data_IF_908439551965
#
_entry.id   IF_908439551965
#
_cell.length_a   1.000
_cell.length_b   1.000
_cell.length_c   1.000
_cell.angle_alpha   90.00
_cell.angle_beta   90.00
_cell.angle_gamma   90.00
#
_symmetry.space_group_name_H-M   'P 1'
#
loop_
_entity.id
_entity.type
_entity.pdbx_description
1 polymer ?
#
# COMPACT_ATOMS: atom_id res chain seq x y z
N UNK A 1 -75.08 35.58 30.53
CA UNK A 1 -73.84 34.94 31.40
C UNK A 1 -72.83 35.77 30.61
N UNK A 2 -71.88 36.06 31.50
CA UNK A 2 -70.38 36.35 31.13
C UNK A 2 -69.87 36.54 29.97
N UNK A 3 -69.42 37.37 29.22
CA UNK A 3 -68.17 38.67 29.60
C UNK A 3 -67.09 38.23 29.18
N UNK A 4 -66.33 39.24 27.96
CA UNK A 4 -65.12 39.63 28.39
C UNK A 4 -63.78 38.83 27.87
N UNK A 5 -62.68 38.83 27.14
CA UNK A 5 -62.38 40.41 26.44
C UNK A 5 -61.86 40.39 25.01
N UNK A 6 -61.79 41.70 24.50
CA UNK A 6 -61.00 42.33 23.60
C UNK A 6 -59.40 41.89 22.94
N UNK A 7 -59.27 41.76 21.62
CA UNK A 7 -58.84 42.40 20.84
C UNK A 7 -56.76 42.99 21.02
N UNK A 8 -56.21 42.47 20.33
CA UNK A 8 -55.10 43.79 19.88
C UNK A 8 -54.32 43.22 18.47
N UNK A 9 -54.26 43.99 17.96
CA UNK A 9 -53.43 43.74 16.42
C UNK A 9 -51.68 43.83 17.29
N UNK A 10 -50.57 42.87 16.29
CA UNK A 10 -49.76 43.95 15.60
C UNK A 10 -49.12 43.62 14.96
N UNK A 11 -48.38 43.71 13.32
CA UNK A 11 -47.68 43.56 12.79
C UNK A 11 -46.24 43.92 13.14
N UNK A 12 -45.32 42.73 13.11
CA UNK A 12 -44.10 43.29 13.21
C UNK A 12 -42.63 42.71 12.40
N UNK A 13 -42.16 43.25 11.50
CA UNK A 13 -41.15 42.88 10.70
C UNK A 13 -40.80 41.48 11.38
N UNK A 14 -39.55 40.56 11.16
CA UNK A 14 -38.31 40.06 11.31
C UNK A 14 -37.27 40.12 10.57
N UNK A 15 -36.27 41.05 11.08
CA UNK A 15 -35.51 41.29 10.16
C UNK A 15 -34.21 40.79 11.45
N UNK A 16 -33.44 39.51 11.29
CA UNK A 16 -32.36 39.16 11.89
C UNK A 16 -32.12 37.62 11.84
N UNK A 17 -31.07 37.91 11.45
CA UNK A 17 -29.42 38.23 11.07
C UNK A 17 -28.66 36.78 10.27
N UNK A 18 -27.78 37.18 9.79
CA UNK A 18 -26.77 36.78 9.51
C UNK A 18 -25.96 36.66 10.47
N UNK A 19 -25.67 35.66 10.83
CA UNK A 19 -24.92 34.46 12.15
C UNK A 19 -23.22 34.42 11.28
N UNK A 20 -22.59 34.93 11.98
CA UNK A 20 -21.46 34.42 11.53
C UNK A 20 -20.63 33.34 11.84
N UNK A 21 -20.25 32.74 10.90
CA UNK A 21 -19.28 31.55 11.20
C UNK A 21 -18.15 32.05 12.00
N UNK A 22 -18.17 30.84 13.22
CA UNK A 22 -17.04 31.34 13.85
C UNK A 22 -16.14 30.58 13.60
N UNK A 23 -15.33 31.00 13.51
CA UNK A 23 -13.87 30.13 13.20
C UNK A 23 -13.12 29.28 14.20
N UNK A 24 -13.62 27.56 13.62
CA UNK A 24 -12.89 27.05 14.40
C UNK A 24 -11.66 27.16 14.81
N UNK A 25 -10.98 27.69 15.75
CA UNK A 25 -9.87 27.94 16.35
C UNK A 25 -9.02 26.29 15.93
N UNK A 26 -7.47 26.46 15.11
CA UNK A 26 -7.06 24.96 14.63
C UNK A 26 -6.88 24.98 16.08
N UNK A 27 -6.57 24.14 16.43
CA UNK A 27 -5.60 23.28 17.82
C UNK A 27 -3.88 24.12 17.23
N UNK A 28 -3.43 24.52 18.48
CA UNK A 28 -2.09 24.76 18.55
C UNK A 28 -1.47 23.45 17.78
N UNK A 29 -0.41 23.29 17.14
CA UNK A 29 0.56 22.62 16.79
C UNK A 29 0.84 21.58 18.45
N UNK A 30 0.67 20.53 18.00
CA UNK A 30 0.87 19.33 19.44
C UNK A 30 2.17 19.70 19.99
N UNK A 31 2.10 19.69 21.43
CA UNK A 31 3.85 19.39 21.99
C UNK A 31 4.65 19.06 21.02
N UNK A 32 5.74 19.29 20.48
CA UNK A 32 6.98 17.50 20.44
C UNK A 32 6.87 16.52 21.06
N UNK A 33 6.73 15.10 20.68
CA UNK A 33 6.99 14.10 21.26
C UNK A 33 7.74 13.82 22.32
N UNK A 34 7.40 13.70 23.72
CA UNK A 34 8.83 13.14 24.79
C UNK A 34 9.87 12.16 24.46
N UNK A 35 10.75 12.41 24.85
CA UNK A 35 11.90 12.05 24.18
C UNK A 35 11.44 10.28 24.44
N UNK A 36 10.37 10.06 25.42
CA UNK A 36 10.52 8.10 25.57
C UNK A 36 9.41 8.11 24.37
N UNK A 37 8.20 8.87 23.77
CA UNK A 37 7.84 8.71 23.16
C UNK A 37 8.38 8.65 21.54
N UNK A 38 9.45 9.28 21.14
CA UNK A 38 10.60 9.34 20.39
C UNK A 38 11.36 7.75 19.74
N UNK A 39 11.47 7.52 21.01
CA UNK A 39 11.92 6.46 21.43
C UNK A 39 11.35 5.17 21.48
N UNK A 40 10.03 4.65 21.97
CA UNK A 40 9.23 3.95 21.53
C UNK A 40 8.46 3.79 20.11
N UNK A 41 8.57 4.60 19.12
CA UNK A 41 8.21 5.21 18.06
C UNK A 41 9.22 4.52 16.77
N UNK A 42 10.23 5.07 16.99
CA UNK A 42 11.53 4.61 16.89
C UNK A 42 12.02 2.78 16.55
N UNK A 43 11.86 2.10 18.05
CA UNK A 43 11.89 0.70 18.41
C UNK A 43 10.79 0.39 17.48
N UNK A 44 9.27 0.80 17.32
CA UNK A 44 8.41 -0.01 16.42
C UNK A 44 8.59 0.07 15.27
N UNK A 45 9.20 0.86 14.36
CA UNK A 45 9.92 1.24 12.96
C UNK A 45 10.35 0.10 12.79
N UNK A 46 11.46 -0.46 13.97
CA UNK A 46 12.75 -1.00 13.87
C UNK A 46 12.00 -2.62 14.01
N UNK A 47 11.06 -3.05 14.94
CA UNK A 47 10.40 -3.80 14.92
C UNK A 47 9.81 -4.53 13.81
N UNK A 48 8.86 -3.53 13.03
CA UNK A 48 8.01 -4.02 12.24
C UNK A 48 8.86 -3.70 11.22
N UNK A 49 9.67 -3.15 11.04
CA UNK A 49 10.65 -3.60 10.00
C UNK A 49 10.77 -2.98 9.06
N UNK A 50 9.62 -1.41 8.71
CA UNK A 50 9.41 -0.29 7.90
C UNK A 50 10.73 -0.18 7.12
N UNK A 51 11.89 -0.08 7.74
CA UNK A 51 13.34 0.53 6.60
C UNK A 51 13.92 -0.54 6.26
N UNK A 52 13.18 -1.88 5.98
CA UNK A 52 13.01 -2.91 5.15
C UNK A 52 12.42 -2.55 3.03
N UNK A 53 11.89 -1.58 3.37
CA UNK A 53 11.45 -1.12 2.07
C UNK A 53 11.75 0.33 2.03
N UNK A 54 11.79 1.41 3.26
CA UNK A 54 11.67 2.17 2.97
C UNK A 54 13.10 3.30 3.13
N UNK A 55 13.48 4.23 2.44
CA UNK A 55 14.50 4.73 3.17
C UNK A 55 13.96 6.50 4.20
N UNK A 56 14.58 6.90 4.50
CA UNK A 56 14.32 8.12 5.74
C UNK A 56 13.64 8.11 6.95
N UNK A 57 13.93 6.83 7.31
CA UNK A 57 13.27 6.37 8.76
C UNK A 57 14.51 6.33 9.50
N UNK A 58 14.38 6.80 11.09
CA UNK A 58 14.96 6.93 12.34
C UNK A 58 15.54 5.63 12.64
N UNK A 59 16.87 5.86 12.93
CA UNK A 59 17.21 4.01 13.33
C UNK A 59 17.97 3.83 12.73
N UNK A 60 18.72 2.50 12.43
CA UNK A 60 19.98 2.21 12.16
C UNK A 60 19.53 1.65 10.71
N UNK A 61 20.56 1.73 9.68
CA UNK A 61 20.58 1.40 8.56
C UNK A 61 20.07 -0.14 8.00
N UNK A 62 19.18 -0.91 7.47
CA UNK A 62 19.15 -2.42 7.77
C UNK A 62 20.86 -2.52 6.88
N UNK A 63 21.44 -3.94 6.99
CA UNK A 63 22.09 -4.46 6.22
C UNK A 63 21.32 -4.12 4.97
N UNK A 64 22.08 -5.06 3.79
CA UNK A 64 22.25 -4.84 2.21
C UNK A 64 20.72 -6.06 2.22
N UNK A 65 20.95 -7.58 2.58
CA UNK A 65 20.48 -8.59 2.71
C UNK A 65 18.74 -8.23 3.40
N UNK A 66 18.07 -7.30 4.18
CA UNK A 66 17.18 -6.56 4.87
C UNK A 66 16.46 -5.29 4.59
N UNK A 67 17.55 -4.96 3.27
CA UNK A 67 16.74 -4.01 2.24
C UNK A 67 16.13 -4.50 1.16
N UNK A 68 15.03 -4.92 1.02
CA UNK A 68 14.64 -5.51 -0.25
C UNK A 68 14.46 -4.33 -1.55
N UNK A 69 14.18 -3.19 -1.41
CA UNK A 69 14.52 -2.61 -2.43
C UNK A 69 15.67 -1.89 -2.60
N UNK A 70 16.03 -1.36 -2.04
CA UNK A 70 17.95 -1.62 -2.65
C UNK A 70 18.74 -2.11 -2.73
N UNK A 71 18.55 -3.55 -2.54
CA UNK A 71 19.30 -4.76 -2.75
C UNK A 71 18.55 -5.39 -4.65
N UNK A 72 17.15 -4.92 -4.61
CA UNK A 72 17.22 -4.90 -6.03
C UNK A 72 17.66 -3.57 -7.02
N UNK A 73 17.75 -2.71 -6.25
CA UNK A 73 18.19 -1.61 -7.28
C UNK A 73 19.58 -1.89 -7.38
N UNK A 74 20.33 -2.34 -6.86
CA UNK A 74 22.11 -2.80 -6.63
C UNK A 74 22.03 -3.71 -7.63
N UNK A 75 21.21 -5.21 -8.29
CA UNK A 75 21.12 -5.92 -8.67
C UNK A 75 20.80 -5.27 -10.22
N UNK A 76 19.58 -4.33 -10.46
CA UNK A 76 19.41 -3.53 -11.63
C UNK A 76 20.62 -2.62 -12.20
N UNK A 77 21.43 -2.09 -11.09
CA UNK A 77 22.36 -1.36 -11.33
C UNK A 77 24.01 -1.30 -11.31
N UNK A 78 23.73 -2.94 -11.48
CA UNK A 78 24.81 -3.05 -11.64
C UNK A 78 26.12 -3.34 -9.92
N UNK A 79 25.74 -3.37 -8.84
CA UNK A 79 26.30 -2.58 -8.23
C UNK A 79 26.54 -3.85 -6.78
N UNK A 80 25.97 -5.23 -7.21
CA UNK A 80 25.61 -6.41 -6.74
C UNK A 80 27.06 -7.52 -7.44
N UNK A 81 27.72 -7.62 -6.35
CA UNK A 81 29.25 -9.07 -6.83
C UNK A 81 28.97 -10.29 -6.85
N UNK A 82 28.15 -10.63 -7.77
CA UNK A 82 27.95 -11.99 -8.43
C UNK A 82 28.25 -12.45 -9.73
N UNK A 83 28.29 -13.40 -10.10
CA UNK A 83 28.81 -14.26 -11.46
C UNK A 83 27.75 -13.34 -12.71
N UNK A 84 28.05 -12.78 -13.88
CA UNK A 84 27.48 -12.35 -14.77
C UNK A 84 26.09 -13.05 -15.37
N UNK A 85 25.63 -14.40 -15.37
CA UNK A 85 24.92 -15.53 -15.77
C UNK A 85 23.85 -15.31 -14.31
N UNK A 86 24.44 -15.17 -13.51
CA UNK A 86 23.63 -14.96 -12.24
C UNK A 86 22.48 -13.59 -11.82
N UNK A 87 23.49 -12.75 -12.22
CA UNK A 87 22.60 -11.37 -12.32
C UNK A 87 21.81 -11.62 -13.82
N UNK A 88 22.26 -11.98 -14.59
CA UNK A 88 21.39 -12.23 -15.99
C UNK A 88 20.00 -12.87 -15.26
N UNK A 89 20.41 -13.61 -14.70
CA UNK A 89 18.81 -14.59 -14.09
C UNK A 89 18.18 -13.49 -13.13
N UNK A 90 18.57 -13.02 -12.12
CA UNK A 90 17.64 -12.50 -11.05
C UNK A 90 17.23 -11.23 -12.04
N UNK A 91 17.95 -10.49 -12.85
CA UNK A 91 17.38 -9.47 -13.43
C UNK A 91 16.21 -9.67 -14.39
N UNK A 92 15.99 -10.67 -14.90
CA UNK A 92 14.82 -11.27 -15.61
C UNK A 92 13.65 -11.52 -14.39
N UNK A 93 14.13 -12.26 -13.30
CA UNK A 93 12.97 -12.36 -12.30
C UNK A 93 12.79 -11.37 -11.06
N UNK A 94 13.82 -10.63 -11.09
CA UNK A 94 13.35 -8.96 -10.33
C UNK A 94 12.26 -8.19 -11.07
N UNK A 95 11.07 -8.26 -10.78
CA UNK A 95 10.15 -7.51 -11.29
C UNK A 95 9.08 -6.84 -10.56
N UNK A 96 9.30 -7.05 -8.98
CA UNK A 96 8.60 -6.75 -8.30
C UNK A 96 9.73 -5.51 -7.15
N UNK A 97 9.33 -4.85 -6.33
CA UNK A 97 10.39 -4.11 -5.38
C UNK A 97 11.05 -3.45 -5.35
N UNK A 98 11.07 -2.70 -6.65
CA UNK A 98 12.40 -1.93 -7.63
C UNK A 98 12.00 -0.45 -7.03
N UNK A 99 10.96 -0.32 -6.23
CA UNK A 99 10.68 1.09 -6.16
C UNK A 99 9.61 0.89 -4.81
N UNK A 100 9.85 2.42 -3.98
CA UNK A 100 8.98 2.29 -2.77
C UNK A 100 8.84 3.98 -2.85
N UNK A 101 7.24 4.17 -1.87
CA UNK A 101 7.12 5.78 -1.35
C UNK A 101 8.35 5.66 -0.45
N UNK A 102 8.99 7.23 -0.64
CA UNK A 102 9.78 7.32 0.59
C UNK A 102 9.21 7.89 1.61
N UNK A 103 9.53 8.02 2.82
CA UNK A 103 8.99 8.22 4.44
C UNK A 103 9.16 9.46 4.39
N UNK A 104 10.25 10.20 3.55
CA UNK A 104 10.52 11.59 3.99
C UNK A 104 9.69 12.83 3.43
N UNK A 105 9.19 13.88 4.58
CA UNK A 105 7.97 14.70 4.74
C UNK A 105 6.53 13.82 4.39
N UNK A 106 6.10 13.14 4.94
CA UNK A 106 5.05 12.36 5.09
C UNK A 106 4.11 13.20 6.03
N UNK A 107 4.78 13.82 7.10
CA UNK A 107 4.04 14.49 8.28
C UNK A 107 3.30 16.20 7.50
N UNK A 108 4.49 16.21 6.47
CA UNK A 108 3.52 17.91 6.02
C UNK A 108 2.50 17.45 4.68
N UNK A 109 2.05 16.09 4.84
CA UNK A 109 1.25 15.62 3.75
C UNK A 109 0.11 14.88 3.74
N UNK A 110 0.51 13.88 4.39
CA UNK A 110 -0.68 13.05 4.78
C UNK A 110 -1.14 13.18 5.71
N UNK A 111 -2.63 12.60 6.08
CA UNK A 111 -3.60 12.38 7.64
C UNK A 111 -3.12 11.83 8.10
N UNK A 112 -3.27 11.74 9.40
CA UNK A 112 -2.33 10.84 10.85
C UNK A 112 -3.75 9.77 10.52
N UNK A 113 -4.64 10.56 10.75
CA UNK A 113 -5.66 8.87 10.66
C UNK A 113 -5.85 8.41 9.62
N UNK A 114 -5.34 8.59 8.53
CA UNK A 114 -4.98 7.88 7.00
C UNK A 114 -3.53 7.04 7.40
N UNK A 115 -2.51 7.22 7.99
CA UNK A 115 -1.80 6.74 7.96
C UNK A 115 -1.88 5.68 9.08
N UNK A 116 -2.29 5.70 9.96
CA UNK A 116 -2.95 4.73 11.20
C UNK A 116 -4.08 3.95 10.38
N UNK A 117 -4.92 4.23 9.65
CA UNK A 117 -5.75 3.10 8.90
C UNK A 117 -4.76 2.64 7.92
N UNK A 118 -4.10 3.19 7.17
CA UNK A 118 -3.49 1.88 6.29
C UNK A 118 -2.05 1.47 6.80
N UNK A 119 -1.80 1.50 8.04
CA UNK A 119 -0.86 0.76 8.46
C UNK A 119 -1.40 -0.36 8.94
N UNK A 120 -2.46 -0.28 9.72
CA UNK A 120 -3.29 -1.56 10.17
C UNK A 120 -4.11 -2.73 8.92
N UNK A 121 -4.87 -1.30 8.04
CA UNK A 121 -5.62 -2.10 6.43
C UNK A 121 -4.91 -1.82 5.20
N UNK A 122 -3.84 -1.88 4.92
CA UNK A 122 -2.97 -1.20 3.65
C UNK A 122 -3.97 -1.25 2.62
N UNK A 123 -4.46 -0.46 2.10
CA UNK A 123 -4.92 -0.71 0.88
C UNK A 123 -3.98 0.02 -0.28
N UNK A 124 -4.23 -0.47 -1.68
CA UNK A 124 -3.67 -0.22 -3.10
C UNK A 124 -3.99 1.25 -3.34
N UNK A 125 -3.21 2.06 -3.05
CA UNK A 125 -3.19 3.56 -3.46
C UNK A 125 -1.83 4.10 -4.81
N UNK A 126 -1.01 2.98 -4.87
CA UNK A 126 -0.86 3.19 -6.65
C UNK A 126 -0.47 2.13 -7.43
N UNK A 127 -1.52 1.83 -8.21
CA UNK A 127 -2.24 1.13 -9.25
C UNK A 127 -1.01 0.37 -10.05
N UNK A 128 0.22 1.20 -10.28
CA UNK A 128 0.89 1.01 -11.05
C UNK A 128 2.41 0.58 -10.50
N UNK A 129 2.30 0.22 -8.93
CA UNK A 129 3.12 -0.49 -8.19
C UNK A 129 2.71 -1.70 -8.43
N UNK A 130 3.64 -3.45 -8.73
CA UNK A 130 3.15 -4.54 -8.72
C UNK A 130 2.93 -4.70 -6.70
N UNK A 131 3.92 -4.38 -5.81
CA UNK A 131 3.80 -4.74 -4.72
C UNK A 131 3.33 -3.68 -4.22
N UNK A 132 2.22 -3.85 -2.82
CA UNK A 132 1.75 -3.04 -1.59
C UNK A 132 2.03 -3.45 -0.66
N UNK A 133 1.80 -1.72 -0.01
CA UNK A 133 2.46 -2.40 1.84
C UNK A 133 1.90 -3.40 2.29
N UNK A 134 2.74 -4.58 3.04
CA UNK A 134 2.39 -5.69 3.42
C UNK A 134 1.21 -5.43 4.84
N UNK A 135 1.24 -5.97 4.85
CA UNK A 135 -0.06 -6.10 6.68
C UNK A 135 0.98 -6.59 7.41
N UNK A 136 1.10 -5.99 8.48
CA UNK A 136 1.77 -6.14 9.92
C UNK A 136 1.44 -7.03 10.89
N UNK A 137 2.31 -6.89 11.66
CA UNK A 137 1.26 -8.15 12.89
C UNK A 137 1.17 -7.13 13.98
N UNK A 138 0.77 -5.55 13.49
CA UNK A 138 0.99 -4.26 14.41
C UNK A 138 -0.62 -4.04 14.91
N UNK A 139 -0.94 -3.75 16.14
CA UNK A 139 -1.97 -3.43 16.77
C UNK A 139 -2.50 -2.11 16.90
N UNK A 140 -3.83 -2.28 16.99
CA UNK A 140 -4.23 -0.44 16.99
C UNK A 140 -3.57 0.74 17.60
N UNK A 141 -2.61 0.41 18.94
CA UNK A 141 -2.03 1.76 19.99
C UNK A 141 -0.43 1.40 19.37
N UNK A 142 -0.15 0.61 18.50
CA UNK A 142 1.05 0.53 18.14
C UNK A 142 0.89 1.34 16.47
N UNK A 143 -0.01 1.20 15.82
CA UNK A 143 -0.82 2.00 14.67
C UNK A 143 -0.64 3.37 15.37
N UNK A 144 -1.05 3.94 16.19
CA UNK A 144 -1.40 5.33 16.69
C UNK A 144 0.07 6.07 16.85
N UNK A 145 0.66 5.29 17.75
CA UNK A 145 2.00 5.94 18.39
C UNK A 145 2.66 5.93 16.55
N UNK A 146 2.61 4.75 15.52
CA UNK A 146 3.72 5.68 14.65
C UNK A 146 2.77 6.51 13.83
N UNK A 147 1.57 6.58 13.46
CA UNK A 147 1.34 7.51 12.77
C UNK A 147 1.28 8.89 13.25
N UNK A 148 1.30 9.00 14.74
CA UNK A 148 1.41 10.15 15.78
C UNK A 148 2.91 10.82 15.27
N UNK A 149 3.86 9.65 15.31
CA UNK A 149 5.56 9.91 15.04
C UNK A 149 5.36 10.68 13.54
N UNK A 150 4.71 9.65 12.62
CA UNK A 150 5.14 9.98 11.11
C UNK A 150 4.49 11.67 10.58
N UNK A 151 3.33 11.52 11.44
CA UNK A 151 2.60 13.16 11.46
C UNK A 151 2.11 13.67 12.47
N UNK A 152 3.52 14.70 13.09
CA UNK A 152 3.52 15.31 14.38
C UNK A 152 2.43 15.81 14.05
N UNK A 153 1.86 16.79 13.29
CA UNK A 153 1.15 18.58 13.37
C UNK A 153 0.34 17.85 12.14
N UNK A 154 -1.12 18.38 12.12
CA UNK A 154 -1.67 18.28 10.44
C UNK A 154 -2.31 20.00 10.14
N UNK A 155 -2.34 20.45 9.10
CA UNK A 155 -3.13 21.21 8.42
C UNK A 155 -4.40 20.89 7.61
N UNK A 156 -5.60 20.82 8.78
CA UNK A 156 -6.86 20.35 7.53
C UNK A 156 -7.20 20.68 7.54
N UNK A 157 -7.45 22.38 7.91
CA UNK A 157 -7.63 23.74 7.60
C UNK A 157 -7.59 23.67 6.07
N UNK A 158 -8.53 23.78 4.89
CA UNK A 158 -8.43 24.54 3.79
C UNK A 158 -9.16 25.26 3.59
N UNK A 159 -9.42 26.65 3.05
CA UNK A 159 -10.04 27.36 3.02
C UNK A 159 -10.39 27.27 1.10
N UNK A 160 -11.65 26.25 1.06
CA UNK A 160 -12.58 25.86 0.46
C UNK A 160 -13.64 27.08 -0.15
N UNK A 161 -13.10 28.60 -0.45
CA UNK A 161 -13.72 29.50 -1.38
C UNK A 161 -14.43 28.68 -2.53
N UNK A 162 -15.69 28.44 -2.86
CA UNK A 162 -16.17 28.05 -4.36
C UNK A 162 -15.31 28.25 -5.69
N UNK A 163 -13.99 27.47 -5.36
CA UNK A 163 -13.36 27.39 -6.56
C UNK A 163 -13.96 26.91 -7.82
N UNK A 164 -13.26 27.05 -9.00
CA UNK A 164 -13.74 26.46 -10.45
C UNK A 164 -13.38 25.39 -10.59
N UNK A 165 -14.27 24.40 -10.55
CA UNK A 165 -13.43 22.64 -10.12
C UNK A 165 -13.50 22.47 -11.82
N UNK A 166 -13.93 23.41 -13.08
CA UNK A 166 -14.03 23.17 -14.06
C UNK A 166 -12.64 23.48 -15.07
N UNK A 167 -12.72 24.36 -14.66
CA UNK A 167 -11.48 24.92 -14.48
C UNK A 167 -9.82 23.89 -13.89
N UNK A 168 -10.22 23.81 -12.99
CA UNK A 168 -9.56 22.91 -12.07
C UNK A 168 -9.45 21.65 -13.12
N UNK A 169 -10.60 21.00 -13.66
CA UNK A 169 -9.84 19.60 -14.80
C UNK A 169 -9.29 20.12 -16.31
N UNK A 170 -9.89 21.08 -16.46
CA UNK A 170 -9.04 21.91 -17.69
C UNK A 170 -7.68 21.53 -17.71
N UNK A 171 -7.27 22.12 -16.52
CA UNK A 171 -5.62 22.52 -15.88
C UNK A 171 -4.73 20.62 -16.08
N UNK A 172 -5.57 19.75 -14.65
CA UNK A 172 -5.52 18.75 -15.32
C UNK A 172 -5.15 17.71 -16.16
N UNK A 173 -5.94 18.26 -16.88
CA UNK A 173 -5.58 17.81 -18.76
C UNK A 173 -4.60 18.25 -19.42
N UNK A 174 -4.76 19.99 -19.62
CA UNK A 174 -3.70 20.72 -20.29
C UNK A 174 -2.21 20.25 -19.52
N UNK A 175 -2.26 20.08 -18.20
CA UNK A 175 -0.91 19.55 -17.93
C UNK A 175 -0.50 18.47 -17.88
N UNK A 176 -0.95 17.19 -18.44
CA UNK A 176 -0.98 16.19 -18.32
C UNK A 176 -1.16 15.05 -17.14
N UNK A 177 -1.68 15.50 -16.61
CA UNK A 177 -1.32 14.79 -15.12
C UNK A 177 -1.98 13.09 -14.98
N UNK A 178 -2.90 13.07 -16.46
CA UNK A 178 -2.99 11.67 -16.29
C UNK A 178 -1.79 10.79 -17.04
N UNK A 179 -1.19 11.80 -17.05
CA UNK A 179 0.32 10.60 -17.66
C UNK A 179 0.51 9.94 -16.74
N UNK A 180 1.01 9.96 -15.23
CA UNK A 180 1.15 9.28 -14.14
C UNK A 180 0.05 8.99 -13.64
N UNK A 181 -0.82 10.08 -13.05
CA UNK A 181 -2.10 9.89 -12.12
C UNK A 181 -3.19 9.08 -12.65
N UNK A 182 -3.77 8.17 -11.99
CA UNK A 182 -4.96 7.46 -12.34
C UNK A 182 -5.65 8.08 -11.79
N UNK A 183 -6.98 8.45 -11.89
CA UNK A 183 -8.48 9.06 -10.85
C UNK A 183 -9.16 8.28 -11.10
N UNK A 184 -9.14 6.90 -10.62
CA UNK A 184 -10.34 6.20 -10.20
C UNK A 184 -11.70 6.63 -9.96
N UNK A 185 -13.02 6.61 -10.47
CA UNK A 185 -14.39 7.19 -10.75
C UNK A 185 -14.10 8.51 -10.59
N UNK A 186 -13.17 9.41 -11.31
CA UNK A 186 -13.34 10.84 -11.78
C UNK A 186 -13.85 11.33 -13.18
N UNK A 187 -14.56 11.94 -13.44
CA UNK A 187 -14.71 12.34 -15.06
C UNK A 187 -13.78 13.75 -15.05
N UNK A 188 -12.38 13.21 -15.48
CA UNK A 188 -11.44 13.98 -15.70
C UNK A 188 -11.33 14.02 -17.03
N UNK A 189 -12.42 13.73 -17.57
CA UNK A 189 -12.55 14.19 -19.51
C UNK A 189 -11.19 13.15 -20.05
N UNK A 190 -11.38 13.35 -21.51
CA UNK A 190 -10.45 12.10 -22.43
C UNK A 190 -9.12 12.51 -22.07
N UNK A 191 -8.07 11.38 -22.25
CA UNK A 191 -6.61 11.14 -21.98
C UNK A 191 -6.51 12.10 -22.75
N UNK A 192 -5.11 12.74 -22.55
CA UNK A 192 -4.35 13.82 -23.04
C UNK A 192 -3.06 12.90 -23.29
N UNK A 193 -2.39 12.65 -24.72
CA UNK A 193 -0.94 12.38 -24.24
C UNK A 193 -0.38 13.45 -24.52
N UNK A 194 -0.50 14.86 -24.53
CA UNK A 194 0.13 15.73 -24.28
C UNK A 194 0.54 15.91 -22.34
N UNK A 195 1.76 15.63 -21.77
CA UNK A 195 2.28 16.41 -20.78
C UNK A 195 3.24 17.84 -21.01
N UNK A 196 2.96 18.94 -20.13
CA UNK A 196 3.23 20.41 -19.91
C UNK A 196 4.93 20.12 -20.53
N UNK A 197 5.60 20.67 -20.90
CA UNK A 197 6.74 21.22 -21.19
C UNK A 197 7.25 19.62 -22.08
N UNK A 198 6.60 19.08 -22.98
CA UNK A 198 7.38 18.08 -24.15
C UNK A 198 8.17 16.82 -23.17
N UNK A 199 7.98 16.43 -21.95
CA UNK A 199 8.75 15.63 -21.60
C UNK A 199 7.55 14.63 -21.33
N UNK A 200 8.33 13.40 -21.52
CA UNK A 200 8.16 11.89 -20.82
C UNK A 200 8.06 11.15 -19.52
N UNK A 201 7.54 11.43 -18.37
CA UNK A 201 7.42 10.72 -17.69
C UNK A 201 8.10 9.65 -17.19
N UNK A 202 9.32 9.72 -16.55
CA UNK A 202 9.87 8.52 -15.92
C UNK A 202 8.82 7.00 -15.71
N UNK A 203 9.52 5.97 -15.69
CA UNK A 203 8.72 4.56 -15.30
C UNK A 203 8.60 4.54 -14.04
N UNK A 204 9.61 5.14 -12.98
CA UNK A 204 10.01 5.42 -11.87
C UNK A 204 8.27 6.39 -11.36
N UNK A 205 8.15 7.69 -12.03
CA UNK A 205 7.56 8.53 -12.20
C UNK A 205 6.08 8.16 -12.09
N UNK A 206 6.01 7.23 -13.04
CA UNK A 206 4.40 6.48 -13.40
C UNK A 206 4.17 5.85 -12.31
N UNK A 207 5.05 4.72 -11.72
CA UNK A 207 4.93 3.75 -10.59
C UNK A 207 4.54 4.27 -9.64
N UNK A 208 5.55 5.45 -9.04
CA UNK A 208 5.34 5.82 -7.79
C UNK A 208 3.93 7.23 -7.84
N UNK A 209 3.04 7.40 -8.97
CA UNK A 209 1.91 7.95 -8.91
C UNK A 209 1.05 7.67 -7.90
N UNK A 210 0.21 7.68 -7.08
CA UNK A 210 -0.62 7.50 -6.91
C UNK A 210 -1.99 7.61 -7.46
N UNK A 211 -3.04 6.85 -7.14
CA UNK A 211 -4.10 7.29 -7.83
C UNK A 211 -5.00 8.25 -7.06
N UNK A 212 -5.35 9.76 -7.76
CA UNK A 212 -5.82 10.51 -6.70
C UNK A 212 -7.57 10.59 -6.30
N UNK A 213 -7.76 9.31 -6.41
CA UNK A 213 -9.59 8.54 -5.72
C UNK A 213 -9.30 9.27 -4.43
N UNK A 214 -7.87 8.84 -4.01
CA UNK A 214 -7.16 8.70 -2.79
C UNK A 214 -7.39 9.85 -1.81
N UNK A 215 -6.85 11.02 -2.86
CA UNK A 215 -6.10 12.34 -2.55
C UNK A 215 -7.11 12.82 -1.12
N UNK A 216 -8.62 13.20 -1.00
CA UNK A 216 -9.43 13.59 -0.45
C UNK A 216 -9.58 12.93 1.13
N UNK A 217 -9.61 12.08 1.31
CA UNK A 217 -8.69 10.45 2.42
C UNK A 217 -7.64 10.82 3.10
N UNK A 218 -6.39 10.87 1.95
CA UNK A 218 -5.16 10.94 2.14
C UNK A 218 -4.22 11.70 2.72
N UNK A 219 -4.15 13.06 1.78
CA UNK A 219 -3.86 14.28 2.14
C UNK A 219 -3.93 15.38 2.92
N UNK A 220 -3.35 16.22 3.30
CA UNK A 220 -3.67 17.06 4.40
C UNK A 220 -4.29 18.51 3.63
N UNK A 221 -5.47 18.56 3.52
CA UNK A 221 -6.03 19.97 2.33
C UNK A 221 -5.43 20.92 2.19
N UNK A 222 -4.91 21.49 3.39
CA UNK A 222 -4.19 22.59 3.43
C UNK A 222 -2.53 22.54 2.69
N UNK A 223 -2.34 21.62 2.01
CA UNK A 223 -1.19 21.39 1.73
C UNK A 223 -0.91 20.89 0.22
N UNK A 224 -2.14 20.96 -0.11
CA UNK A 224 -2.17 20.28 -1.88
C UNK A 224 -1.86 21.31 -2.66
N UNK A 225 -2.41 22.97 -2.46
CA UNK A 225 -2.11 24.19 -2.84
C UNK A 225 -0.34 24.37 -3.11
N UNK A 226 0.27 24.16 -1.95
CA UNK A 226 1.52 23.86 -1.65
C UNK A 226 2.30 22.93 -2.75
N UNK A 227 1.98 22.30 -2.59
CA UNK A 227 2.52 20.40 -3.18
C UNK A 227 2.67 20.88 -4.65
N UNK A 228 1.58 21.35 -5.49
CA UNK A 228 0.99 21.69 -6.55
C UNK A 228 2.08 22.60 -7.14
N UNK A 229 2.37 23.82 -6.63
CA UNK A 229 3.18 24.58 -6.88
C UNK A 229 4.55 24.49 -6.39
N UNK A 230 5.08 23.70 -5.51
CA UNK A 230 6.44 22.98 -5.49
C UNK A 230 6.54 22.46 -4.54
N UNK A 231 6.47 20.86 -5.59
CA UNK A 231 6.48 19.42 -5.02
C UNK A 231 7.36 19.30 -4.13
N UNK A 232 8.58 19.59 -4.79
CA UNK A 232 10.07 19.20 -3.92
C UNK A 232 10.15 19.62 -2.57
N UNK A 233 9.45 21.67 -2.39
CA UNK A 233 9.51 21.77 -1.22
C UNK A 233 8.68 21.02 0.51
N UNK A 234 8.00 20.19 -0.42
CA UNK A 234 7.06 19.05 0.73
C UNK A 234 7.37 17.94 0.86
N UNK A 235 7.70 17.55 -0.61
CA UNK A 235 8.99 16.19 -0.31
C UNK A 235 9.77 16.09 -1.32
N UNK A 236 11.07 15.86 -1.00
CA UNK A 236 12.45 16.44 -1.50
C UNK A 236 12.47 15.33 -2.23
N UNK A 237 12.45 14.11 -2.30
CA UNK A 237 12.39 12.89 -3.37
C UNK A 237 11.25 12.82 -4.19
N UNK A 238 10.20 13.63 -4.09
CA UNK A 238 9.14 13.25 -5.00
C UNK A 238 9.54 13.64 -6.69
N UNK A 239 9.34 12.67 -7.58
CA UNK A 239 9.35 12.91 -9.05
C UNK A 239 8.23 13.36 -9.50
N UNK A 240 7.13 13.95 -9.02
CA UNK A 240 6.19 14.78 -9.58
C UNK A 240 6.98 16.34 -10.07
N UNK A 241 6.85 16.73 -11.32
CA UNK A 241 7.58 17.99 -11.97
C UNK A 241 6.80 19.48 -11.18
N UNK A 242 7.43 20.10 -10.64
CA UNK A 242 7.13 21.53 -10.78
C UNK A 242 6.20 22.23 -12.02
N UNK A 243 5.07 22.69 -12.33
CA UNK A 243 4.38 23.51 -13.12
C UNK A 243 4.53 24.87 -13.03
N UNK A 244 4.23 25.54 -13.79
CA UNK A 244 3.90 27.01 -13.70
C UNK A 244 2.75 27.09 -13.49
N UNK A 245 2.25 27.22 -12.04
CA UNK A 245 0.83 27.41 -11.70
C UNK A 245 0.82 28.88 -11.11
N UNK A 246 0.10 29.65 -10.98
CA UNK A 246 0.04 30.77 -10.02
C UNK A 246 -1.03 30.10 -9.11
N UNK A 247 -1.14 30.90 -7.82
CA UNK A 247 -2.12 30.50 -6.73
C UNK A 247 -3.87 30.19 -6.82
N UNK A 248 -4.15 31.32 -8.52
CA UNK A 248 -5.39 30.54 -8.68
C UNK A 248 -5.66 29.54 -9.04
N UNK A 249 -4.72 29.33 -10.23
CA UNK A 249 -4.38 27.83 -10.68
C UNK A 249 -4.27 26.58 -9.79
N UNK A 250 -3.45 26.56 -8.86
CA UNK A 250 -3.22 25.58 -7.99
C UNK A 250 -4.35 25.43 -7.03
N UNK A 251 -5.02 26.30 -6.42
CA UNK A 251 -6.78 26.03 -5.99
C UNK A 251 -7.07 25.28 -6.40
N UNK A 252 -7.49 25.87 -7.73
CA UNK A 252 -9.08 25.54 -8.59
C UNK A 252 -8.36 23.45 -9.31
N UNK A 253 -7.00 23.27 -9.89
CA UNK A 253 -6.85 22.32 -9.82
C UNK A 253 -7.44 21.26 -8.08
N UNK A 254 -6.54 22.11 -7.09
CA UNK A 254 -6.66 21.24 -5.62
C UNK A 254 -8.04 20.72 -5.74
N UNK A 255 -9.23 22.29 -6.16
CA UNK A 255 -10.51 21.41 -5.86
C UNK A 255 -10.95 20.84 -6.44
N UNK A 256 -10.49 20.52 -7.72
CA UNK A 256 -10.99 19.30 -8.40
C UNK A 256 -10.49 18.18 -8.11
N UNK A 257 -8.87 18.27 -8.07
CA UNK A 257 -8.27 17.02 -7.03
C UNK A 257 -9.40 16.73 -5.75
N UNK A 258 -9.48 17.36 -5.03
CA UNK A 258 -10.39 16.84 -3.54
C UNK A 258 -11.89 16.65 -3.66
N UNK A 259 -12.44 17.48 -4.42
CA UNK A 259 -14.07 17.57 -4.16
C UNK A 259 -14.60 16.83 -5.87
N UNK A 260 -13.72 16.66 -6.85
CA UNK A 260 -14.59 15.85 -7.36
C UNK A 260 -15.38 14.68 -7.35
N UNK A 261 -16.54 15.02 -7.52
CA UNK A 261 -17.73 13.52 -7.13
C UNK A 261 -16.91 12.40 -7.81
N UNK A 262 -16.75 11.12 -7.07
CA UNK A 262 -16.34 9.91 -7.25
C UNK A 262 -17.28 8.57 -7.77
N UNK A 263 -17.20 8.25 -8.56
CA UNK A 263 -17.72 6.76 -9.09
C UNK A 263 -17.24 5.71 -8.52
N UNK A 264 -18.09 4.78 -7.54
CA UNK A 264 -17.33 3.77 -7.12
C UNK A 264 -16.89 2.81 -7.90
N UNK A 265 -15.94 2.08 -8.32
CA UNK A 265 -15.66 1.53 -9.25
C UNK A 265 -16.09 0.11 -8.69
N UNK A 266 -16.41 -0.99 -9.67
CA UNK A 266 -17.26 -1.96 -9.34
C UNK A 266 -16.44 -2.99 -8.49
N UNK A 267 -16.97 -3.85 -7.04
CA UNK A 267 -16.36 -4.69 -6.77
C UNK A 267 -15.47 -5.45 -7.61
N UNK A 268 -13.96 -5.84 -7.25
CA UNK A 268 -13.36 -7.52 -7.83
C UNK A 268 -13.87 -8.07 -7.41
N UNK A 269 -14.51 -9.16 -8.93
CA UNK A 269 -14.77 -10.37 -8.49
C UNK A 269 -14.00 -11.54 -8.09
N UNK A 270 -14.18 -12.59 -7.10
CA UNK A 270 -13.26 -13.53 -6.54
C UNK A 270 -12.86 -14.66 -8.05
N UNK A 271 -12.07 -14.79 -8.46
CA UNK A 271 -11.86 -15.75 -9.92
C UNK A 271 -12.44 -17.00 -9.20
N UNK A 272 -13.06 -17.98 -10.45
CA UNK A 272 -13.56 -18.99 -10.17
C UNK A 272 -12.56 -20.28 -9.56
N UNK A 273 -12.46 -20.97 -8.68
CA UNK A 273 -11.78 -21.73 -8.44
C UNK A 273 -11.61 -23.20 -9.72
N UNK A 274 -10.60 -23.53 -9.85
CA UNK A 274 -10.31 -24.28 -11.18
C UNK A 274 -10.50 -25.79 -10.63
N UNK A 275 -10.79 -26.95 -11.19
CA UNK A 275 -10.64 -27.95 -11.02
C UNK A 275 -9.09 -28.93 -11.01
N UNK A 276 -8.33 -29.64 -10.57
CA UNK A 276 -7.43 -30.12 -10.32
C UNK A 276 -7.22 -30.81 -11.68
N UNK A 277 -5.55 -31.27 -12.04
CA UNK A 277 -5.59 -31.18 -13.53
C UNK A 277 -5.28 -32.79 -13.25
N UNK A 278 -6.08 -33.61 -14.41
CA UNK A 278 -5.51 -34.96 -14.84
C UNK A 278 -4.34 -35.44 -15.03
N UNK A 279 -3.57 -34.57 -15.93
CA UNK A 279 -2.07 -34.69 -16.08
C UNK A 279 -0.67 -34.61 -14.71
N UNK A 280 0.41 -35.42 -15.32
CA UNK A 280 0.98 -35.33 -14.02
C UNK A 280 1.47 -34.02 -13.71
N UNK A 281 1.76 -33.28 -12.43
CA UNK A 281 2.40 -32.27 -11.95
C UNK A 281 3.63 -32.44 -11.37
N UNK A 282 5.04 -32.31 -11.53
CA UNK A 282 6.21 -32.55 -10.73
C UNK A 282 6.36 -31.25 -9.83
N UNK A 283 6.82 -31.78 -8.93
CA UNK A 283 7.55 -30.33 -7.86
C UNK A 283 8.69 -29.44 -8.68
N UNK A 284 9.25 -29.83 -9.80
CA UNK A 284 9.93 -28.92 -10.67
C UNK A 284 8.88 -27.58 -10.96
N UNK A 285 7.79 -28.21 -11.74
CA UNK A 285 7.05 -27.55 -12.34
C UNK A 285 6.46 -26.35 -11.89
N UNK A 286 5.84 -26.68 -10.12
CA UNK A 286 5.44 -26.04 -9.22
C UNK A 286 6.86 -24.99 -8.97
N UNK A 287 7.26 -25.38 -8.35
CA UNK A 287 8.89 -24.73 -8.10
C UNK A 287 8.77 -23.77 -8.84
N UNK A 288 9.19 -24.02 -10.21
CA UNK A 288 9.78 -23.19 -11.34
C UNK A 288 8.50 -21.87 -11.68
N UNK A 289 7.60 -22.29 -11.86
CA UNK A 289 6.17 -21.07 -12.08
C UNK A 289 5.96 -20.75 -10.72
N UNK A 290 6.04 -21.26 -9.54
CA UNK A 290 5.49 -20.63 -7.92
C UNK A 290 6.42 -20.23 -7.43
N UNK A 291 6.66 -21.29 -6.60
CA UNK A 291 7.83 -21.07 -5.20
C UNK A 291 8.84 -20.56 -5.80
N UNK A 292 9.64 -20.52 -6.33
CA UNK A 292 11.30 -19.55 -7.08
C UNK A 292 11.05 -18.56 -7.39
N UNK A 293 9.61 -17.98 -7.69
CA UNK A 293 9.19 -16.62 -8.85
C UNK A 293 8.46 -15.72 -7.24
N UNK A 294 7.85 -16.12 -6.79
CA UNK A 294 6.98 -15.01 -5.19
C UNK A 294 7.39 -15.53 -4.49
N UNK A 295 7.52 -16.50 -3.96
CA UNK A 295 7.41 -17.33 -2.30
C UNK A 295 8.63 -17.02 -1.62
N UNK A 296 9.89 -17.95 -2.84
CA UNK A 296 11.31 -17.64 -2.20
C UNK A 296 11.92 -16.28 -1.17
N UNK A 297 12.01 -15.46 -1.65
CA UNK A 297 12.68 -14.44 -0.60
C UNK A 297 11.96 -14.02 0.55
N UNK A 298 10.92 -14.83 0.85
CA UNK A 298 10.42 -14.25 2.36
C UNK A 298 9.96 -16.28 3.08
N UNK A 299 10.08 -16.97 2.55
CA UNK A 299 9.67 -18.30 2.81
C UNK A 299 11.27 -18.88 2.50
N UNK A 300 12.17 -18.73 2.19
CA UNK A 300 13.06 -19.86 2.33
C UNK A 300 14.62 -19.64 2.94
N UNK A 301 15.18 -20.71 3.36
CA UNK A 301 16.30 -20.79 3.98
C UNK A 301 17.56 -19.98 3.85
N UNK A 302 17.69 -19.14 4.66
CA UNK A 302 19.24 -18.34 4.63
C UNK A 302 20.45 -18.81 3.78
N UNK A 303 20.47 -20.27 4.40
CA UNK A 303 21.69 -20.75 3.46
C UNK A 303 21.37 -20.77 1.98
N UNK A 304 20.10 -21.13 1.37
CA UNK A 304 20.14 -21.63 -0.20
C UNK A 304 19.58 -20.20 -0.67
N UNK A 305 18.97 -19.14 -0.20
CA UNK A 305 18.43 -17.94 -0.55
C UNK A 305 19.40 -16.82 -0.90
N UNK A 306 21.08 -16.95 -0.38
CA UNK A 306 21.57 -15.43 -0.63
C UNK A 306 21.10 -14.46 0.37
N UNK A 307 20.44 -14.75 1.45
CA UNK A 307 19.63 -13.77 2.08
C UNK A 307 19.15 -14.41 3.10
N UNK A 308 18.36 -12.92 4.24
CA UNK A 308 18.11 -13.66 5.29
C UNK A 308 17.02 -14.69 5.61
N UNK A 309 16.32 -15.30 5.02
CA UNK A 309 15.50 -15.89 4.45
C UNK A 309 13.94 -15.43 4.79
N UNK A 310 14.03 -14.39 4.56
CA UNK A 310 12.86 -13.73 5.03
C UNK A 310 11.47 -13.87 5.80
N UNK A 311 11.03 -12.73 5.82
CA UNK A 311 9.74 -12.92 7.18
C UNK A 311 8.82 -14.02 7.00
N UNK A 312 8.38 -14.28 6.49
CA UNK A 312 7.88 -16.18 6.13
C UNK A 312 8.76 -17.62 6.30
N UNK A 313 9.68 -17.14 6.89
CA UNK A 313 10.96 -18.51 7.41
C UNK A 313 11.11 -17.68 8.81
N UNK A 314 12.31 -16.38 8.47
CA UNK A 314 12.90 -16.24 9.67
C UNK A 314 12.48 -15.47 10.88
N UNK A 315 11.13 -14.88 10.43
CA UNK A 315 10.62 -14.25 10.94
C UNK A 315 10.64 -12.13 10.61
N UNK A 316 9.68 -11.46 11.09
CA UNK A 316 9.89 -10.24 10.38
C UNK A 316 8.12 -9.71 10.43
N UNK A 317 8.45 -8.34 10.36
CA UNK A 317 6.92 -7.42 10.12
C UNK A 317 6.06 -7.62 11.25
N UNK A 318 6.44 -7.90 12.51
CA UNK A 318 6.18 -8.30 13.68
C UNK A 318 5.56 -9.60 13.81
N UNK A 319 5.74 -10.60 13.17
CA UNK A 319 5.50 -11.93 12.45
C UNK A 319 6.41 -13.27 13.53
N UNK A 320 5.99 -13.72 14.15
CA UNK A 320 7.38 -14.65 14.78
C UNK A 320 7.52 -15.72 13.32
N UNK A 321 8.99 -15.96 13.67
CA UNK A 321 9.50 -16.90 12.74
C UNK A 321 8.54 -18.54 12.44
N UNK A 322 8.06 -18.46 11.04
CA UNK A 322 7.25 -19.64 10.75
C UNK A 322 7.73 -21.03 10.34
N UNK A 323 9.29 -20.52 9.98
CA UNK A 323 9.98 -21.45 9.38
C UNK A 323 9.45 -22.44 8.29
N UNK A 324 8.62 -21.77 7.89
CA UNK A 324 8.34 -22.15 6.02
C UNK A 324 9.51 -22.36 5.48
N UNK A 325 9.79 -23.25 4.60
CA UNK A 325 11.02 -23.23 3.79
C UNK A 325 10.27 -23.76 2.20
N UNK A 326 10.23 -22.86 1.13
CA UNK A 326 9.96 -22.92 -0.41
C UNK A 326 10.89 -23.31 -1.11
N UNK A 327 12.20 -23.32 -0.69
CA UNK A 327 12.86 -23.17 -1.78
C UNK A 327 13.30 -24.61 -2.39
N UNK A 328 13.12 -25.75 -1.32
CA UNK A 328 13.34 -27.30 -1.59
C UNK A 328 11.92 -27.84 -1.54
N UNK A 329 12.13 -29.45 -1.79
CA UNK A 329 11.03 -30.26 -1.77
C UNK A 329 11.11 -30.46 -0.59
N UNK A 330 11.99 -31.15 0.23
CA UNK A 330 12.34 -30.98 1.86
C UNK A 330 11.88 -30.06 2.81
N UNK A 331 11.99 -28.65 2.05
CA UNK A 331 11.59 -27.87 2.41
C UNK A 331 10.18 -27.81 3.09
N UNK A 332 9.32 -27.82 1.40
CA UNK A 332 8.22 -27.30 2.07
C UNK A 332 7.52 -28.75 2.68
N UNK A 333 8.12 -30.07 2.42
CA UNK A 333 7.41 -31.07 3.03
C UNK A 333 7.87 -31.47 4.67
N UNK A 334 8.37 -30.41 5.54
CA UNK A 334 8.51 -30.09 6.62
C UNK A 334 7.64 -29.18 7.37
N UNK A 335 6.96 -28.48 5.98
CA UNK A 335 6.03 -27.90 6.83
C UNK A 335 6.70 -26.55 7.82
N UNK A 336 5.69 -25.91 8.42
CA UNK A 336 5.49 -24.68 8.85
C UNK A 336 5.31 -24.54 10.84
N UNK A 337 6.09 -23.90 11.49
CA UNK A 337 5.98 -23.87 12.96
C UNK A 337 4.72 -23.17 12.90
N UNK A 338 3.79 -23.71 13.97
CA UNK A 338 2.63 -23.47 14.73
C UNK A 338 3.09 -22.15 16.29
N UNK A 339 2.22 -21.24 16.86
CA UNK A 339 2.51 -20.96 17.51
C UNK A 339 3.11 -21.77 18.92
N UNK A 340 2.36 -22.73 18.97
CA UNK A 340 2.75 -23.83 20.08
C UNK A 340 4.81 -24.61 19.92
N UNK A 341 4.89 -24.09 18.70
CA UNK A 341 6.87 -24.41 18.50
C UNK A 341 6.50 -25.74 17.67
N UNK A 342 5.28 -26.11 17.66
CA UNK A 342 4.99 -27.86 16.98
C UNK A 342 5.19 -27.27 15.36
N UNK A 343 5.90 -28.33 14.26
CA UNK A 343 5.81 -28.28 12.93
C UNK A 343 4.49 -28.72 12.93
N UNK A 344 4.14 -28.47 11.49
CA UNK A 344 2.61 -28.74 11.52
C UNK A 344 2.28 -28.83 9.76
N UNK A 345 2.20 -30.17 8.83
CA UNK A 345 2.23 -30.10 7.45
C UNK A 345 1.26 -28.59 7.11
N UNK A 346 2.05 -27.98 5.77
CA UNK A 346 1.40 -27.19 4.89
C UNK A 346 -0.02 -27.87 4.30
N UNK A 347 0.09 -29.35 4.25
CA UNK A 347 -0.79 -29.89 3.08
C UNK A 347 -2.00 -30.05 4.06
N UNK A 348 -1.87 -31.25 4.83
CA UNK A 348 -3.32 -30.96 5.78
C UNK A 348 -4.03 -29.92 5.71
N UNK A 349 -5.23 -30.68 5.22
CA UNK A 349 -6.62 -30.02 5.07
C UNK A 349 -7.04 -29.06 6.09
N UNK A 350 -7.49 -27.98 6.49
CA UNK A 350 -8.14 -26.86 7.13
C UNK A 350 -10.13 -27.95 6.94
N UNK A 351 -10.28 -26.90 7.80
CA UNK A 351 -12.23 -27.72 8.45
C UNK A 351 -12.74 -28.37 7.09
N UNK A 352 -12.80 -26.85 5.89
CA UNK A 352 -13.26 -27.01 5.02
C UNK A 352 -12.75 -28.20 3.78
N UNK A 353 -11.97 -29.07 4.34
CA UNK A 353 -10.85 -29.84 3.23
C UNK A 353 -10.38 -29.39 1.96
N UNK A 354 -9.74 -28.27 2.04
CA UNK A 354 -8.56 -27.13 1.41
C UNK A 354 -7.59 -27.56 2.15
N UNK A 355 -6.43 -27.99 1.33
CA UNK A 355 -4.83 -28.01 1.81
C UNK A 355 -4.82 -26.91 2.41
N UNK A 356 -3.94 -26.47 3.65
CA UNK A 356 -3.42 -25.34 4.41
C UNK A 356 -2.83 -24.01 3.16
N UNK A 357 -2.13 -24.71 2.62
CA UNK A 357 -1.08 -23.83 1.67
C UNK A 357 -1.91 -23.08 0.94
N UNK A 358 -2.71 -24.09 0.08
CA UNK A 358 -3.80 -23.79 -0.75
C UNK A 358 -5.34 -22.74 -0.38
N UNK A 359 -5.28 -22.91 0.82
CA UNK A 359 -6.20 -22.12 1.68
C UNK A 359 -5.51 -20.40 1.46
N UNK A 360 -4.75 -20.53 2.18
CA UNK A 360 -3.49 -18.65 1.81
C UNK A 360 -3.84 -18.29 0.50
N UNK A 361 -3.29 -19.30 -0.59
CA UNK A 361 -3.34 -18.52 -1.82
C UNK A 361 -5.13 -18.12 -2.16
N UNK A 362 -5.75 -19.07 -1.67
CA UNK A 362 -7.15 -18.65 -2.06
C UNK A 362 -7.92 -17.11 -1.25
N UNK A 363 -7.28 -17.32 -0.24
CA UNK A 363 -7.43 -16.12 0.83
C UNK A 363 -6.96 -14.75 -0.47
N UNK A 364 -5.93 -14.78 -0.53
CA UNK A 364 -5.79 -13.34 -0.81
C UNK A 364 -6.21 -12.90 -1.98
N UNK A 365 -7.27 -13.49 -3.22
CA UNK A 365 -8.12 -13.38 -4.11
C UNK A 365 -10.00 -13.16 -3.67
N UNK A 366 -9.82 -13.39 -2.03
CA UNK A 366 -11.04 -13.23 -1.42
C UNK A 366 -10.26 -11.75 -0.43
N UNK A 367 -9.20 -11.48 -0.02
CA UNK A 367 -9.08 -10.33 0.16
C UNK A 367 -8.93 -9.05 -1.03
N UNK A 368 -8.53 -9.23 -2.20
CA UNK A 368 -8.45 -8.46 -3.13
C UNK A 368 -9.74 -7.76 -3.93
N UNK A 369 -10.75 -8.95 -3.19
CA UNK A 369 -12.46 -8.64 -3.55
C UNK A 369 -12.88 -8.11 -2.43
N UNK A 370 -12.43 -7.39 -1.44
CA UNK A 370 -12.69 -6.75 -0.15
C UNK A 370 -13.82 -8.01 1.13
N UNK A 371 -13.18 -9.48 1.52
CA UNK A 371 -13.73 -10.48 1.60
C UNK A 371 -13.15 -11.08 2.11
N UNK A 372 -11.75 -10.89 3.49
CA UNK A 372 -11.07 -11.53 3.75
C UNK A 372 -11.53 -12.80 4.52
N UNK A 373 -10.96 -13.75 4.22
CA UNK A 373 -10.87 -14.61 5.48
C UNK A 373 -10.87 -14.98 7.02
N UNK A 374 -11.84 -14.87 7.59
CA UNK A 374 -11.49 -14.77 9.46
C UNK A 374 -10.10 -16.15 9.37
N UNK A 375 -9.46 -15.48 10.48
CA UNK A 375 -8.11 -16.13 10.95
C UNK A 375 -7.61 -16.76 9.63
N UNK A 376 -7.75 -16.63 8.05
CA UNK A 376 -6.65 -17.14 6.95
C UNK A 376 -6.00 -15.81 6.75
N UNK A 377 -5.11 -15.28 6.96
CA UNK A 377 -4.20 -14.44 5.94
C UNK A 377 -4.11 -14.90 4.47
N UNK A 378 -4.18 -14.48 3.52
CA UNK A 378 -3.94 -14.07 2.01
C UNK A 378 -2.28 -13.60 1.80
N UNK A 379 -1.75 -15.17 0.84
CA UNK A 379 -0.67 -15.05 0.49
C UNK A 379 -0.44 -14.81 -1.22
N UNK A 380 0.01 -14.43 -1.55
CA UNK A 380 1.61 -13.88 -1.15
C UNK A 380 1.01 -12.41 -0.24
N UNK A 381 1.92 -12.09 0.34
CA UNK A 381 1.58 -11.07 1.51
C UNK A 381 2.39 -9.79 0.49
N UNK A 382 2.15 -8.53 0.83
CA UNK A 382 1.97 -7.35 -0.33
C UNK A 382 2.26 -7.66 -1.82
N UNK A 383 1.94 -8.55 -2.33
CA UNK A 383 1.75 -8.74 -3.99
C UNK A 383 0.79 -9.10 -4.07
N UNK A 384 0.13 -9.45 -5.57
CA UNK A 384 -0.87 -9.76 -5.98
C UNK A 384 -1.61 -10.95 -5.83
N UNK A 385 -2.72 -11.69 -5.98
CA UNK A 385 -3.09 -12.73 -5.83
C UNK A 385 -2.60 -13.45 -6.69
N UNK A 386 -2.33 -15.28 -6.92
CA UNK A 386 -1.64 -15.86 -7.84
C UNK A 386 -2.69 -15.60 -9.34
N UNK A 387 -2.44 -16.20 -10.08
CA UNK A 387 -3.46 -16.79 -11.26
C UNK A 387 -3.85 -18.41 -11.05
N UNK A 388 -5.31 -18.27 -11.09
CA UNK A 388 -5.83 -19.67 -10.68
C UNK A 388 -5.34 -20.86 -10.82
N UNK A 389 -4.64 -20.72 -12.26
CA UNK A 389 -3.78 -21.80 -12.90
C UNK A 389 -2.48 -21.75 -12.02
N UNK A 390 -2.11 -20.90 -11.35
CA UNK A 390 -0.79 -21.31 -10.59
C UNK A 390 -1.55 -21.87 -9.40
N UNK A 391 -2.36 -21.69 -8.91
CA UNK A 391 -3.13 -21.90 -7.97
C UNK A 391 -3.88 -23.48 -8.28
N UNK A 392 -4.33 -23.25 -8.86
CA UNK A 392 -4.41 -24.82 -9.62
C UNK A 392 -3.33 -26.40 -9.62
N UNK A 393 -2.35 -25.55 -10.08
CA UNK A 393 -0.78 -26.32 -10.23
C UNK A 393 -0.38 -26.73 -8.65
N UNK A 394 -0.02 -25.99 -8.16
CA UNK A 394 -0.42 -26.12 -6.31
C UNK A 394 -1.35 -27.00 -5.92
N UNK A 395 -2.30 -26.73 -6.34
CA UNK A 395 -3.59 -28.27 -5.98
C UNK A 395 -3.49 -29.25 -5.95
N UNK A 396 -2.64 -29.37 -7.78
CA UNK A 396 -2.98 -30.82 -8.18
C UNK A 396 -2.17 -31.50 -8.00
N UNK A 397 -0.49 -30.99 -7.52
CA UNK A 397 0.43 -31.51 -7.10
C UNK A 397 -0.02 -32.21 -5.57
N UNK A 398 -0.40 -31.24 -4.95
CA UNK A 398 -1.10 -31.75 -3.39
C UNK A 398 -1.41 -32.83 -3.52
N UNK A 399 -2.73 -33.15 -4.48
CA UNK A 399 -3.43 -33.72 -4.34
C UNK A 399 -2.76 -34.88 -5.33
N UNK A 400 -2.65 -35.18 -6.07
CA UNK A 400 -1.31 -36.25 -6.78
C UNK A 400 -0.31 -37.02 -6.03
N UNK A 401 -0.49 -36.48 -4.66
CA UNK A 401 0.42 -37.26 -3.64
C UNK A 401 2.17 -36.81 -3.92
N UNK A 402 2.04 -35.42 -4.04
CA UNK A 402 3.53 -34.66 -4.15
C UNK A 402 4.45 -35.63 -4.92
N UNK A 403 3.93 -35.67 -6.27
CA UNK A 403 5.51 -36.40 -6.98
C UNK A 403 6.67 -35.40 -6.79
N UNK A 404 7.98 -36.05 -6.63
CA UNK A 404 9.37 -35.32 -6.65
C UNK A 404 10.01 -35.93 -5.69
N UNK A 405 11.30 -36.01 -6.20
CA UNK A 405 12.54 -36.28 -4.93
C UNK A 405 12.55 -35.55 -3.87
N UNK A 406 13.28 -36.11 -2.35
CA UNK A 406 13.95 -35.20 -2.01
C UNK A 406 15.02 -34.96 -2.66
N UNK A 407 15.47 -33.66 -2.44
CA UNK A 407 16.52 -33.49 -2.80
C UNK A 407 17.82 -34.29 -2.27
N UNK A 408 19.05 -33.93 -3.15
CA UNK A 408 20.33 -35.05 -2.97
C UNK A 408 21.45 -34.75 -1.88
#
# INVERSE_FOLDING_TARGET
>A
MAATRRVLLCAAFVVAACTTTEAREVPAAAPAPSADFATEAAELLVRFECNRCHDGLPGPEPVRDRHCVRCHQDIHGDRFDAPPDVIARWKSNIVSLRMVPSLEGVGSRLRRDWVRSHLLEPSDVRPQLTATMPRLALGEDEAEILAAFLVPGEQLTARFRPWDRARGALLYRELGCQSCHRFTGANAGPASSHFAGGRTPSTAAIALAPDLAFARQRLQPGQVEGWLRSPTSVAPKTLMPTFDLDATQARQLAAFILESPLTAPPPRSVPTRLPVLDRPVSYDEVSERVFKKICWHCHADPDFAFGDGGPGHSGGFGFPARRLDLSTYSGVASGSVGPDGQRRSVFTPIANGTPRLVAHLLARHREEAGTPVPGIRGMPLGLPALPPEDIQLVESWIAQGRPGSFDP
#
